data_IF_745547227887
#
_entry.id   IF_745547227887
#
_cell.length_a   1.000
_cell.length_b   1.000
_cell.length_c   1.000
_cell.angle_alpha   90.00
_cell.angle_beta   90.00
_cell.angle_gamma   90.00
#
_symmetry.space_group_name_H-M   'P 1'
#
loop_
_entity.id
_entity.type
_entity.pdbx_description
1 polymer ?
#
# COMPACT_ATOMS: atom_id res chain seq x y z
N UNK A 1 -32.76 8.93 15.62
CA UNK A 1 -32.24 7.68 15.97
C UNK A 1 -31.52 7.31 14.79
N UNK A 2 -30.06 6.80 15.02
CA UNK A 2 -29.42 5.98 14.64
C UNK A 2 -30.08 4.34 14.15
N UNK A 3 -30.16 4.44 12.71
CA UNK A 3 -30.91 3.29 12.41
C UNK A 3 -29.24 2.22 11.63
N UNK A 4 -29.17 1.36 12.60
CA UNK A 4 -28.41 0.45 12.52
C UNK A 4 -28.31 -0.61 11.43
N UNK A 5 -28.53 -0.45 10.36
CA UNK A 5 -28.63 -1.57 9.37
C UNK A 5 -27.69 -2.99 10.15
N UNK A 6 -28.78 -4.38 10.20
CA UNK A 6 -28.18 -5.38 10.39
C UNK A 6 -27.17 -6.41 9.13
N UNK A 7 -25.49 -6.26 9.86
CA UNK A 7 -24.71 -6.79 8.94
C UNK A 7 -25.23 -8.38 9.14
N UNK A 8 -25.26 -8.71 7.23
CA UNK A 8 -25.17 -9.88 7.02
C UNK A 8 -24.24 -10.91 7.56
N UNK A 9 -24.26 -12.43 8.21
CA UNK A 9 -23.53 -12.89 8.21
C UNK A 9 -23.02 -14.06 7.22
N UNK A 10 -21.88 -14.28 7.10
CA UNK A 10 -21.46 -15.59 6.18
C UNK A 10 -20.89 -16.71 7.08
N UNK A 11 -21.42 -18.11 7.16
CA UNK A 11 -20.48 -19.00 7.66
C UNK A 11 -20.35 -19.67 6.43
N UNK A 12 -18.91 -20.36 6.19
CA UNK A 12 -18.33 -20.88 5.59
C UNK A 12 -17.29 -22.61 6.09
N UNK A 13 -16.91 -23.64 4.97
CA UNK A 13 -15.99 -24.34 5.74
C UNK A 13 -15.27 -24.13 5.11
N UNK A 14 -13.77 -24.44 5.68
CA UNK A 14 -12.68 -24.54 5.75
C UNK A 14 -12.07 -25.96 5.82
N UNK A 15 -11.19 -25.99 5.03
CA UNK A 15 -10.25 -27.04 5.28
C UNK A 15 -9.38 -27.47 6.64
N UNK A 16 -9.10 -27.99 7.45
CA UNK A 16 -8.24 -28.03 8.82
C UNK A 16 -6.96 -27.15 8.55
N UNK A 17 -6.24 -27.65 7.27
CA UNK A 17 -5.02 -27.00 7.35
C UNK A 17 -5.13 -25.59 6.58
N UNK A 18 -5.79 -25.25 6.06
CA UNK A 18 -6.07 -23.51 6.14
C UNK A 18 -6.83 -22.68 6.86
N UNK A 19 -7.32 -23.44 7.72
CA UNK A 19 -8.26 -22.99 9.12
C UNK A 19 -6.68 -22.83 10.14
N UNK A 20 -5.67 -23.94 10.37
CA UNK A 20 -4.66 -23.64 11.19
C UNK A 20 -3.94 -22.19 10.42
N UNK A 21 -3.12 -22.18 9.27
CA UNK A 21 -2.89 -21.10 8.42
C UNK A 21 -3.12 -20.13 8.34
N UNK A 22 -4.77 -19.76 8.82
CA UNK A 22 -5.18 -18.91 8.73
C UNK A 22 -5.35 -18.18 10.62
N UNK A 23 -5.30 -18.83 11.74
CA UNK A 23 -5.13 -19.01 13.15
C UNK A 23 -4.28 -18.73 13.50
N UNK A 24 -2.98 -19.20 12.76
CA UNK A 24 -1.74 -18.32 12.64
C UNK A 24 -1.02 -17.37 12.58
N UNK A 25 -1.47 -17.48 11.59
CA UNK A 25 -1.31 -15.46 10.71
C UNK A 25 -2.25 -14.65 11.59
N UNK A 26 -3.72 -14.99 11.82
CA UNK A 26 -4.51 -13.77 12.90
C UNK A 26 -3.52 -13.66 14.37
N UNK A 27 -3.03 -14.70 14.99
CA UNK A 27 -2.58 -14.76 16.00
C UNK A 27 -1.57 -14.02 15.94
N UNK A 28 -0.51 -13.84 15.00
CA UNK A 28 0.59 -12.93 14.44
C UNK A 28 0.72 -11.72 14.75
N UNK A 29 -0.34 -11.49 13.56
CA UNK A 29 -0.99 -10.16 13.50
C UNK A 29 -1.66 -9.44 14.45
N UNK A 30 -2.24 -10.40 15.68
CA UNK A 30 -3.29 -9.75 16.58
C UNK A 30 -4.60 -9.55 16.70
N UNK A 31 -4.68 -10.17 15.53
CA UNK A 31 -6.16 -9.62 14.74
C UNK A 31 -7.03 -10.89 15.20
N UNK A 32 -8.43 -10.50 15.04
CA UNK A 32 -9.33 -11.75 15.20
C UNK A 32 -9.62 -12.44 13.31
N UNK A 33 -9.71 -13.87 13.38
CA UNK A 33 -9.48 -14.21 11.78
C UNK A 33 -10.67 -14.07 11.23
N UNK A 34 -11.91 -13.49 11.49
CA UNK A 34 -12.80 -12.88 11.09
C UNK A 34 -12.59 -11.86 10.29
N UNK A 35 -11.77 -10.61 11.22
CA UNK A 35 -11.13 -9.53 10.68
C UNK A 35 -9.90 -9.74 9.45
N UNK A 36 -9.15 -10.84 9.98
CA UNK A 36 -7.88 -11.17 8.76
C UNK A 36 -8.49 -11.42 7.46
N UNK A 37 -10.21 -12.75 7.62
CA UNK A 37 -10.98 -12.56 6.93
C UNK A 37 -11.37 -11.22 5.76
N UNK A 38 -12.00 -10.25 6.75
CA UNK A 38 -12.63 -9.58 5.99
C UNK A 38 -11.42 -8.56 4.86
N UNK A 39 -10.11 -8.52 5.67
CA UNK A 39 -9.00 -7.74 5.06
C UNK A 39 -8.91 -8.82 4.13
N UNK A 40 -8.16 -9.76 3.67
CA UNK A 40 -7.97 -10.69 2.63
C UNK A 40 -9.12 -10.75 1.49
N UNK A 41 -10.82 -10.54 1.95
CA UNK A 41 -11.66 -10.26 0.92
C UNK A 41 -11.27 -8.96 0.43
N UNK A 42 -11.02 -7.57 1.16
CA UNK A 42 -11.43 -6.79 0.91
C UNK A 42 -9.77 -6.19 -0.13
N UNK A 43 -8.75 -6.61 0.21
CA UNK A 43 -7.79 -6.68 -0.68
C UNK A 43 -7.91 -7.73 -2.15
N UNK A 44 -9.09 -8.39 -2.01
CA UNK A 44 -9.11 -9.85 -3.43
C UNK A 44 -9.99 -8.99 -3.81
N UNK A 45 -11.12 -8.20 -3.85
CA UNK A 45 -11.87 -7.12 -4.03
C UNK A 45 -11.64 -6.09 -4.75
N UNK A 46 -10.65 -5.15 -4.29
CA UNK A 46 -10.54 -3.95 -4.34
C UNK A 46 -9.12 -3.86 -4.71
N UNK A 47 -7.88 -4.51 -4.56
CA UNK A 47 -6.08 -4.85 -5.07
C UNK A 47 -5.99 -4.61 -5.92
N UNK A 48 -7.15 -4.64 -7.00
CA UNK A 48 -7.39 -3.66 -8.46
C UNK A 48 -6.88 -2.43 -8.04
N UNK A 49 -7.40 -1.56 -7.09
CA UNK A 49 -6.84 -0.45 -7.14
C UNK A 49 -5.24 -0.15 -7.43
N UNK A 50 -4.98 0.11 -8.79
CA UNK A 50 -3.54 0.40 -9.57
C UNK A 50 -3.13 1.14 -8.53
N UNK A 51 -1.69 0.61 -7.77
CA UNK A 51 -1.03 1.38 -6.82
C UNK A 51 -0.75 3.08 -7.18
N UNK A 52 -1.12 4.19 -6.35
CA UNK A 52 -0.92 5.45 -6.66
C UNK A 52 0.38 6.23 -7.33
N UNK A 53 0.73 6.94 -8.12
CA UNK A 53 2.32 7.49 -8.30
C UNK A 53 3.11 7.15 -7.29
N UNK A 54 2.66 7.46 -6.49
CA UNK A 54 3.61 7.74 -5.42
C UNK A 54 3.68 6.81 -4.67
N UNK A 55 3.03 5.38 -4.49
CA UNK A 55 3.14 4.06 -4.03
C UNK A 55 4.26 3.40 -4.90
N UNK A 56 4.38 3.58 -6.27
CA UNK A 56 5.51 3.09 -7.12
C UNK A 56 6.23 3.64 -7.01
N UNK A 57 6.68 4.70 -6.83
CA UNK A 57 7.55 5.91 -6.67
C UNK A 57 8.59 5.77 -5.48
N UNK A 58 8.12 5.03 -4.19
CA UNK A 58 8.15 5.23 -3.10
C UNK A 58 9.94 4.29 -3.12
N UNK A 59 10.06 2.90 -3.77
CA UNK A 59 10.95 2.09 -4.19
C UNK A 59 12.53 2.80 -4.86
N UNK A 60 11.55 4.04 -5.72
CA UNK A 60 12.85 5.07 -6.27
C UNK A 60 12.98 6.49 -5.63
N UNK A 61 11.76 6.63 -4.32
CA UNK A 61 12.27 7.79 -3.49
C UNK A 61 13.58 7.08 -2.36
N UNK A 62 14.52 7.86 -2.37
CA UNK A 62 15.88 7.43 -1.45
C UNK A 62 16.79 6.88 -2.47
N UNK A 63 16.20 5.77 -3.41
CA UNK A 63 17.12 5.36 -4.24
C UNK A 63 18.26 6.24 -5.09
N UNK A 64 18.72 7.56 -5.26
CA UNK A 64 19.08 8.16 -5.97
C UNK A 64 19.82 8.97 -4.98
N UNK A 65 20.96 7.60 -4.90
CA UNK A 65 22.87 8.39 -4.23
C UNK A 65 23.06 9.60 -5.34
N UNK A 66 22.96 11.02 -4.70
CA UNK A 66 23.19 11.95 -5.40
C UNK A 66 23.39 12.91 -4.32
N UNK A 67 24.53 14.17 -4.63
CA UNK A 67 24.87 15.05 -3.16
C UNK A 67 23.47 15.80 -2.69
N UNK A 68 23.98 15.73 -1.53
CA UNK A 68 22.59 15.96 -0.28
C UNK A 68 22.02 17.39 -0.35
N UNK A 69 22.07 18.45 -0.95
CA UNK A 69 22.19 19.36 -1.85
C UNK A 69 22.33 19.56 -3.19
N UNK A 70 20.93 19.42 -3.81
CA UNK A 70 21.61 20.15 -5.25
C UNK A 70 20.55 21.55 -5.09
N UNK A 71 20.17 21.94 -3.81
CA UNK A 71 19.32 23.27 -3.94
C UNK A 71 20.59 24.48 -4.00
N UNK A 72 21.66 24.07 -3.55
CA UNK A 72 22.81 25.41 -3.49
C UNK A 72 23.63 25.34 -4.71
N UNK A 73 24.12 24.29 -5.52
CA UNK A 73 25.20 24.00 -6.22
C UNK A 73 24.63 25.22 -7.59
N UNK A 74 25.04 26.15 -7.56
CA UNK A 74 25.08 26.90 -8.70
C UNK A 74 25.54 26.61 -9.93
N UNK A 75 26.39 25.90 -9.91
CA UNK A 75 27.56 24.89 -10.99
C UNK A 75 26.78 23.47 -11.49
N UNK A 76 25.19 23.46 -10.96
CA UNK A 76 24.77 22.18 -11.81
C UNK A 76 23.20 22.81 -12.59
N UNK A 77 23.29 24.21 -12.29
CA UNK A 77 21.98 24.94 -13.23
C UNK A 77 22.96 26.02 -14.34
N UNK A 78 24.36 25.61 -14.59
CA UNK A 78 24.96 26.08 -16.04
C UNK A 78 24.58 25.44 -16.82
N UNK A 79 23.41 26.39 -17.58
CA UNK A 79 22.51 25.81 -18.77
C UNK A 79 21.30 25.39 -18.89
N UNK A 80 20.82 25.81 -17.36
CA UNK A 80 19.21 25.33 -17.03
C UNK A 80 18.63 26.82 -17.47
N UNK A 81 17.44 27.13 -18.19
CA UNK A 81 17.11 28.17 -18.95
C UNK A 81 17.40 28.33 -20.09
N UNK A 82 18.46 28.21 -20.66
CA UNK A 82 19.26 28.51 -22.19
C UNK A 82 18.38 27.46 -23.06
N UNK A 83 17.04 28.07 -23.07
CA UNK A 83 15.91 27.80 -23.95
C UNK A 83 17.10 28.66 -25.23
N UNK A 84 17.44 28.04 -26.21
CA UNK A 84 17.74 28.70 -27.84
C UNK A 84 17.07 29.51 -28.39
N UNK A 85 16.80 30.85 -28.34
CA UNK A 85 16.45 31.88 -29.40
C UNK A 85 17.57 32.75 -29.68
N UNK A 86 18.04 33.08 -30.83
CA UNK A 86 19.30 33.62 -31.22
C UNK A 86 17.65 34.83 -31.58
#
# INVERSE_FOLDING_TARGET
MIHIQPMPRVTFRLNVRDYRRLKALSVQRKTSCSASIREGLNLLLHGKQKASLAQRAAGAIGGASGPADLSTSKKYFKGYGSSGQS
#
